data_IF_961078296157
#
_entry.id   IF_961078296157
#
_cell.length_a   1.000
_cell.length_b   1.000
_cell.length_c   1.000
_cell.angle_alpha   90.00
_cell.angle_beta   90.00
_cell.angle_gamma   90.00
#
_symmetry.space_group_name_H-M   'P 1'
#
loop_
_entity.id
_entity.type
_entity.pdbx_description
1 polymer ?
#
# COMPACT_ATOMS: atom_id res chain seq x y z
N UNK A 1 26.15 46.17 14.25
CA UNK A 1 26.74 44.77 13.78
C UNK A 1 25.88 44.07 14.53
N UNK A 2 24.56 43.30 13.98
CA UNK A 2 23.85 42.01 14.17
C UNK A 2 24.97 41.07 14.40
N UNK A 3 24.86 40.16 15.53
CA UNK A 3 25.02 38.61 15.47
C UNK A 3 24.45 37.62 15.00
N UNK A 4 23.57 38.13 14.67
CA UNK A 4 22.76 37.13 14.02
C UNK A 4 22.25 37.25 12.70
N UNK A 5 22.30 35.95 12.03
CA UNK A 5 21.99 35.73 10.60
C UNK A 5 21.13 36.50 9.80
N UNK A 6 21.27 37.02 8.55
CA UNK A 6 20.69 37.76 8.10
C UNK A 6 19.17 36.46 7.90
N UNK A 7 18.26 36.74 8.37
CA UNK A 7 17.21 36.44 8.07
C UNK A 7 16.16 36.72 6.81
N UNK A 8 16.78 37.98 5.83
CA UNK A 8 15.63 38.12 5.18
C UNK A 8 16.13 37.62 4.04
N UNK A 9 16.78 36.80 4.04
CA UNK A 9 17.28 36.02 2.54
C UNK A 9 16.17 35.03 1.76
N UNK A 10 15.92 35.43 0.98
CA UNK A 10 14.72 34.75 0.13
C UNK A 10 15.32 33.32 0.16
N UNK A 11 16.56 33.00 0.24
CA UNK A 11 16.29 31.43 -0.11
C UNK A 11 15.54 30.51 1.06
N UNK A 12 15.71 31.05 2.53
CA UNK A 12 14.32 30.16 3.53
C UNK A 12 13.45 30.23 2.48
N UNK A 13 12.90 31.08 2.76
CA UNK A 13 11.04 31.43 1.80
C UNK A 13 11.24 30.29 0.66
N UNK A 14 11.91 29.09 0.07
CA UNK A 14 12.10 28.98 -1.23
C UNK A 14 11.71 27.37 -0.86
N UNK A 15 10.51 26.93 -1.46
CA UNK A 15 9.92 24.99 -0.85
C UNK A 15 11.51 24.70 -1.34
N UNK A 16 11.23 23.37 -0.31
CA UNK A 16 12.24 22.56 -0.23
C UNK A 16 11.73 21.80 -1.28
N UNK A 17 12.84 21.23 -2.70
CA UNK A 17 12.50 20.24 -3.88
C UNK A 17 11.69 19.33 -3.17
N UNK A 18 10.49 19.21 -4.06
CA UNK A 18 9.97 17.34 -3.32
C UNK A 18 10.39 17.01 -4.13
N UNK A 19 11.14 15.48 -3.25
CA UNK A 19 11.89 14.43 -3.70
C UNK A 19 10.47 13.50 -4.06
N UNK A 20 10.62 12.77 -5.11
CA UNK A 20 10.32 11.07 -5.09
C UNK A 20 10.78 10.14 -5.05
N UNK A 21 10.76 9.81 -4.34
CA UNK A 21 11.16 8.57 -4.23
C UNK A 21 11.31 7.72 -5.19
N UNK A 22 12.61 7.12 -5.45
CA UNK A 22 13.03 6.31 -6.62
C UNK A 22 12.42 4.83 -6.44
N UNK A 23 11.41 4.48 -7.57
CA UNK A 23 10.86 2.79 -7.66
C UNK A 23 11.75 1.83 -8.09
N UNK A 24 13.06 2.11 -7.91
CA UNK A 24 14.19 0.99 -8.15
C UNK A 24 14.22 -0.35 -6.58
N UNK A 25 14.13 -1.21 -6.92
CA UNK A 25 13.80 -2.47 -6.22
C UNK A 25 14.33 -3.70 -6.64
N UNK A 26 14.73 -4.21 -5.70
CA UNK A 26 14.49 -5.74 -5.36
C UNK A 26 13.47 -6.59 -6.59
N UNK A 27 13.36 -7.27 -7.26
CA UNK A 27 12.22 -8.21 -7.48
C UNK A 27 12.01 -9.60 -6.63
N UNK A 28 10.77 -9.69 -6.08
CA UNK A 28 10.71 -10.58 -5.60
C UNK A 28 9.79 -11.69 -6.63
N UNK A 29 10.21 -13.25 -6.61
CA UNK A 29 9.84 -13.87 -7.36
C UNK A 29 8.89 -15.28 -6.27
N UNK A 30 7.87 -14.66 -5.66
CA UNK A 30 6.32 -14.91 -5.03
C UNK A 30 6.30 -16.57 -5.14
N UNK A 31 6.20 -16.96 -6.18
CA UNK A 31 6.04 -18.21 -6.67
C UNK A 31 7.16 -19.34 -6.45
N UNK A 32 8.47 -18.68 -5.98
CA UNK A 32 9.65 -19.54 -5.85
C UNK A 32 9.98 -19.26 -4.62
N UNK A 33 9.76 -17.93 -3.94
CA UNK A 33 10.05 -17.74 -2.32
C UNK A 33 11.49 -16.89 -2.42
N UNK A 34 11.92 -16.53 -3.23
CA UNK A 34 13.43 -16.03 -3.58
C UNK A 34 13.24 -14.49 -3.98
N UNK A 35 14.35 -13.69 -3.95
CA UNK A 35 14.39 -12.51 -4.56
C UNK A 35 15.55 -12.46 -5.80
N UNK A 36 15.17 -12.16 -6.39
CA UNK A 36 16.07 -12.36 -8.49
C UNK A 36 16.03 -11.24 -9.23
N UNK A 37 17.10 -10.23 -9.24
CA UNK A 37 17.54 -9.57 -9.88
C UNK A 37 16.26 -8.15 -9.49
N UNK A 38 16.37 -7.01 -10.28
CA UNK A 38 15.54 -5.64 -9.86
C UNK A 38 14.11 -5.86 -10.45
N UNK A 39 13.46 -5.17 -10.32
CA UNK A 39 12.04 -4.72 -11.49
C UNK A 39 12.42 -4.13 -12.55
N UNK A 40 11.72 -4.03 -13.37
CA UNK A 40 12.26 -3.72 -14.68
C UNK A 40 11.12 -2.16 -14.95
N UNK A 41 10.50 -2.33 -14.30
CA UNK A 41 9.16 -1.01 -14.62
C UNK A 41 8.81 -0.21 -13.19
N UNK A 42 8.45 0.70 -13.20
CA UNK A 42 7.74 1.65 -12.04
C UNK A 42 6.71 0.96 -11.45
N UNK A 43 5.47 0.63 -12.45
CA UNK A 43 4.57 0.08 -12.62
C UNK A 43 4.41 -1.79 -11.96
N UNK A 44 5.60 -2.26 -12.29
CA UNK A 44 5.91 -3.68 -11.43
C UNK A 44 6.12 -3.39 -9.71
N UNK A 45 7.28 -2.45 -9.80
CA UNK A 45 7.85 -1.62 -8.61
C UNK A 45 6.68 -1.57 -7.88
N UNK A 46 5.48 -0.82 -8.07
CA UNK A 46 4.46 -0.38 -7.53
C UNK A 46 3.67 -1.58 -6.75
N UNK A 47 3.13 -2.46 -8.04
CA UNK A 47 2.55 -4.02 -7.86
C UNK A 47 3.10 -4.56 -6.63
N UNK A 48 4.28 -5.19 -6.71
CA UNK A 48 4.84 -5.21 -5.55
C UNK A 48 4.78 -5.34 -4.04
N UNK A 49 5.10 -3.44 -4.12
CA UNK A 49 4.77 -2.56 -2.98
C UNK A 49 3.59 -2.71 -2.55
N UNK A 50 2.32 -3.30 -3.58
CA UNK A 50 0.96 -3.58 -3.24
C UNK A 50 0.68 -4.63 -2.53
N UNK A 51 1.81 -5.74 -3.01
CA UNK A 51 1.76 -6.93 -2.67
C UNK A 51 2.23 -7.78 -0.96
N UNK A 52 3.39 -6.44 -0.97
CA UNK A 52 3.56 -6.53 0.64
C UNK A 52 2.91 -5.89 1.37
N UNK A 53 2.05 -4.77 1.04
CA UNK A 53 1.08 -3.86 2.13
C UNK A 53 0.27 -5.00 2.69
N UNK A 54 -0.25 -5.41 1.39
CA UNK A 54 -1.93 -6.56 1.55
C UNK A 54 -1.33 -7.46 2.71
N UNK A 55 -0.04 -8.30 2.60
CA UNK A 55 0.50 -9.53 3.43
C UNK A 55 0.86 -8.86 4.19
N UNK A 56 0.98 -7.95 5.25
CA UNK A 56 1.92 -7.69 6.28
C UNK A 56 0.25 -6.81 7.23
N UNK A 57 0.01 -7.60 8.47
CA UNK A 57 -0.53 -6.87 8.90
C UNK A 57 -0.34 -5.60 9.83
N UNK A 58 -1.02 -4.46 9.99
CA UNK A 58 -0.60 -3.60 10.83
C UNK A 58 -0.14 -3.29 12.00
N UNK A 59 0.44 -2.94 12.75
CA UNK A 59 1.23 -2.89 13.75
C UNK A 59 1.62 -4.38 14.53
N UNK A 60 2.00 -5.28 13.38
CA UNK A 60 2.51 -6.50 14.02
C UNK A 60 4.25 -6.44 14.31
N UNK A 61 4.79 -5.82 13.07
CA UNK A 61 6.25 -5.84 13.10
C UNK A 61 6.86 -4.74 13.61
N UNK A 62 7.43 -4.52 14.88
CA UNK A 62 8.32 -3.42 15.13
C UNK A 62 9.29 -2.57 14.20
N UNK A 63 9.73 -3.10 12.61
CA UNK A 63 10.70 -2.73 11.58
C UNK A 63 9.87 -1.64 10.65
N UNK A 64 8.44 -1.82 10.58
CA UNK A 64 7.43 -0.97 9.69
C UNK A 64 7.11 0.17 10.62
N UNK A 65 6.76 1.12 9.81
CA UNK A 65 5.62 2.43 10.51
C UNK A 65 4.88 1.77 11.07
N UNK A 66 4.35 2.86 11.33
CA UNK A 66 3.06 2.55 12.37
C UNK A 66 1.44 2.61 11.82
N UNK A 67 1.97 3.28 10.68
CA UNK A 67 0.94 3.29 9.79
C UNK A 67 1.03 2.28 8.43
N UNK A 68 2.08 1.43 8.12
CA UNK A 68 1.98 0.28 7.40
C UNK A 68 1.28 -1.19 7.62
N UNK A 69 1.32 -1.23 6.84
CA UNK A 69 0.08 -3.13 6.53
C UNK A 69 -1.14 -2.32 6.26
N UNK A 70 -2.08 -3.76 6.65
CA UNK A 70 -3.56 -3.80 6.63
C UNK A 70 -4.19 -4.28 7.60
N UNK A 71 -5.25 -3.73 8.27
CA UNK A 71 -6.14 -4.50 9.60
C UNK A 71 -6.70 -5.55 8.98
N UNK A 72 -6.76 -6.62 8.62
CA UNK A 72 -7.44 -7.82 8.25
C UNK A 72 -7.27 -8.97 9.36
N UNK A 73 -6.67 -8.91 10.23
CA UNK A 73 -7.13 -10.12 11.27
C UNK A 73 -7.59 -10.31 12.53
N UNK A 74 -8.52 -9.18 12.55
CA UNK A 74 -9.71 -8.79 13.63
C UNK A 74 -11.36 -8.89 12.70
N UNK A 75 -10.81 -9.26 11.72
CA UNK A 75 -12.21 -9.17 10.51
C UNK A 75 -12.24 -11.28 10.91
N UNK A 76 -11.35 -11.80 11.18
CA UNK A 76 -11.19 -13.24 11.70
C UNK A 76 -12.58 -13.44 12.93
N UNK A 77 -13.62 -14.34 12.35
CA UNK A 77 -14.95 -14.20 13.35
C UNK A 77 -15.87 -13.21 13.19
N UNK A 78 -16.15 -12.58 12.34
CA UNK A 78 -16.86 -11.59 12.58
C UNK A 78 -17.86 -12.19 11.35
N UNK A 79 -19.00 -11.62 11.18
CA UNK A 79 -19.91 -11.68 10.41
C UNK A 79 -19.12 -11.31 9.08
N UNK A 80 -20.22 -12.32 7.91
CA UNK A 80 -19.97 -11.91 6.35
C UNK A 80 -20.28 -10.42 5.99
N UNK A 81 -21.50 -10.46 6.62
CA UNK A 81 -21.50 -9.08 5.41
C UNK A 81 -20.87 -7.70 6.17
N UNK A 82 -20.76 -7.45 7.58
CA UNK A 82 -19.71 -6.68 8.22
C UNK A 82 -17.94 -7.14 7.35
N UNK A 83 -17.47 -7.87 7.13
CA UNK A 83 -16.31 -8.11 6.40
C UNK A 83 -16.14 -7.34 5.20
N UNK A 84 -17.38 -7.91 4.52
CA UNK A 84 -17.53 -7.67 3.17
C UNK A 84 -17.85 -5.67 3.09
N UNK A 85 -18.38 -5.33 3.86
CA UNK A 85 -18.36 -3.87 4.34
C UNK A 85 -16.93 -2.96 4.50
N UNK A 86 -16.49 -3.83 5.64
CA UNK A 86 -15.36 -3.14 5.98
C UNK A 86 -14.09 -3.45 5.14
N UNK A 87 -14.11 -4.67 4.59
CA UNK A 87 -12.32 -4.88 3.63
C UNK A 87 -12.14 -4.12 2.16
N UNK A 88 -13.00 -3.33 1.95
CA UNK A 88 -12.89 -2.28 0.80
C UNK A 88 -12.54 -0.80 1.41
N UNK A 89 -12.65 -0.43 2.49
CA UNK A 89 -12.19 0.75 3.14
C UNK A 89 -10.69 0.42 3.55
N UNK A 90 -10.82 -0.36 4.25
CA UNK A 90 -9.26 -1.21 4.86
C UNK A 90 -8.16 -1.34 3.76
N UNK A 91 -8.31 -1.65 2.71
CA UNK A 91 -7.88 -1.87 1.46
C UNK A 91 -7.14 -0.79 0.69
N UNK A 92 -8.08 0.42 0.79
CA UNK A 92 -7.96 1.70 0.48
C UNK A 92 -7.06 2.19 0.97
N UNK A 93 -7.38 2.65 2.66
CA UNK A 93 -6.92 3.18 3.94
C UNK A 93 -5.43 2.48 3.67
N UNK A 94 -5.39 1.31 3.38
CA UNK A 94 -3.49 1.12 3.85
C UNK A 94 -2.86 1.04 2.55
N UNK A 95 -3.46 1.24 1.28
CA UNK A 95 -2.90 1.28 0.28
C UNK A 95 -2.61 3.06 -0.32
N UNK A 96 -2.91 3.75 0.22
CA UNK A 96 -2.79 5.10 0.02
C UNK A 96 -2.48 5.87 0.73
N UNK A 97 -1.25 5.02 1.95
CA UNK A 97 -0.34 5.95 1.91
C UNK A 97 1.02 5.19 1.40
N UNK A 98 0.71 5.25 0.22
CA UNK A 98 1.68 5.20 -0.91
C UNK A 98 1.86 6.44 -1.85
N UNK A 99 2.59 7.25 -1.78
CA UNK A 99 1.90 8.42 -2.67
C UNK A 99 1.87 7.99 -3.95
N UNK A 100 2.78 7.26 -4.67
CA UNK A 100 2.76 6.79 -5.95
C UNK A 100 1.04 5.89 -6.41
N UNK A 101 0.02 5.71 -5.66
CA UNK A 101 -1.44 5.30 -5.59
C UNK A 101 -2.00 6.24 -5.26
N UNK A 102 -2.76 6.82 -6.38
CA UNK A 102 -3.86 7.96 -6.42
C UNK A 102 -5.01 7.44 -6.01
N UNK A 103 -5.97 6.42 -6.15
CA UNK A 103 -7.05 6.20 -5.79
C UNK A 103 -6.93 4.35 -5.85
N UNK A 104 -8.11 4.04 -5.04
CA UNK A 104 -8.35 2.14 -5.16
C UNK A 104 -9.68 2.35 -5.91
N UNK A 105 -10.45 1.84 -6.48
CA UNK A 105 -11.86 1.36 -6.64
C UNK A 105 -11.97 0.36 -7.55
N UNK A 106 -13.74 -0.01 -7.96
CA UNK A 106 -13.96 -0.92 -8.59
C UNK A 106 -13.99 -2.02 -7.76
N UNK A 107 -14.11 -2.14 -6.48
CA UNK A 107 -14.36 -3.49 -5.75
C UNK A 107 -15.02 -4.48 -6.10
N UNK A 108 -14.97 -5.54 -5.84
CA UNK A 108 -15.41 -6.65 -6.50
C UNK A 108 -15.71 -7.85 -5.28
N UNK A 109 -16.05 -8.10 -4.23
CA UNK A 109 -16.33 -8.77 -3.14
C UNK A 109 -17.08 -10.34 -3.95
N UNK A 110 -16.59 -11.18 -3.66
CA UNK A 110 -17.27 -12.86 -3.32
C UNK A 110 -17.07 -13.65 -2.31
N UNK A 111 -17.67 -13.94 -1.46
CA UNK A 111 -17.33 -15.06 -0.33
C UNK A 111 -18.18 -16.63 -0.76
N UNK A 112 -16.71 -17.40 -0.67
CA UNK A 112 -16.80 -18.94 -1.23
C UNK A 112 -17.14 -19.76 -0.68
N UNK A 113 -18.18 -19.57 0.49
CA UNK A 113 -18.51 -20.55 1.75
C UNK A 113 -17.82 -21.09 2.30
N UNK A 114 -16.54 -21.02 2.07
CA UNK A 114 -15.39 -21.80 3.17
C UNK A 114 -14.41 -20.87 4.24
N UNK A 115 -14.88 -19.67 4.38
CA UNK A 115 -14.56 -18.81 5.85
C UNK A 115 -13.60 -17.78 4.75
N UNK A 116 -14.00 -17.72 3.32
CA UNK A 116 -13.04 -16.72 2.99
C UNK A 116 -13.14 -16.00 1.82
N UNK A 117 -13.02 -14.08 1.92
CA UNK A 117 -13.44 -13.42 0.89
C UNK A 117 -12.64 -13.28 -0.42
N UNK A 118 -12.90 -13.04 -1.83
CA UNK A 118 -11.79 -12.75 -2.30
C UNK A 118 -12.63 -10.92 -2.68
N UNK A 119 -11.55 -10.88 -3.27
CA UNK A 119 -11.37 -9.16 -3.12
C UNK A 119 -10.56 -8.67 -4.01
N UNK A 120 -11.37 -8.01 -5.35
CA UNK A 120 -10.93 -7.49 -6.52
C UNK A 120 -10.81 -6.19 -6.35
N UNK A 121 -10.00 -5.43 -6.77
CA UNK A 121 -9.95 -3.95 -6.71
C UNK A 121 -8.64 -3.58 -7.87
N UNK A 122 -9.20 -2.43 -8.30
CA UNK A 122 -8.36 -1.71 -8.94
C UNK A 122 -7.49 -0.38 -8.31
N UNK A 123 -6.08 -0.44 -8.40
CA UNK A 123 -5.16 0.52 -7.83
C UNK A 123 -4.90 1.29 -9.05
N UNK A 124 -5.26 2.34 -9.48
CA UNK A 124 -4.67 4.15 -9.83
C UNK A 124 -3.99 4.43 -9.51
N UNK A 125 -2.68 4.21 -10.55
CA UNK A 125 -1.23 4.53 -9.97
C UNK A 125 -0.68 5.67 -10.85
N UNK A 126 0.39 6.57 -10.80
CA UNK A 126 0.98 7.49 -11.22
C UNK A 126 1.61 6.65 -12.46
N UNK A 127 1.95 5.45 -12.22
CA UNK A 127 2.46 5.20 -13.77
C UNK A 127 1.47 4.26 -14.68
N UNK A 128 0.23 4.22 -14.13
CA UNK A 128 -1.03 3.07 -14.90
C UNK A 128 -1.64 2.23 -13.98
N UNK A 129 -2.53 1.73 -14.18
CA UNK A 129 -3.71 0.84 -13.86
C UNK A 129 -3.21 -0.58 -13.13
N UNK A 130 -3.80 -1.12 -12.42
CA UNK A 130 -3.41 -2.15 -11.56
C UNK A 130 -4.75 -2.72 -11.46
N UNK A 131 -4.74 -3.89 -11.65
CA UNK A 131 -6.19 -4.72 -11.39
C UNK A 131 -5.45 -5.82 -10.54
N UNK A 132 -5.86 -5.58 -9.32
CA UNK A 132 -5.29 -7.19 -8.15
C UNK A 132 -6.62 -7.59 -7.48
N UNK A 133 -6.06 -8.67 -6.46
CA UNK A 133 -6.94 -9.76 -6.06
C UNK A 133 -5.83 -10.05 -4.83
N UNK A 134 -7.39 -10.05 -3.22
CA UNK A 134 -6.68 -10.47 -2.05
C UNK A 134 -7.80 -11.50 -1.79
N UNK A 135 -7.31 -12.09 -1.23
CA UNK A 135 -8.32 -13.13 -0.31
C UNK A 135 -8.40 -12.94 0.98
N UNK A 136 -9.45 -13.47 1.81
CA UNK A 136 -9.23 -12.68 3.53
C UNK A 136 -9.65 -13.48 3.77
N UNK A 137 -9.22 -14.22 4.51
CA UNK A 137 -9.96 -15.17 5.82
C UNK A 137 -10.72 -14.72 6.72
N UNK A 138 -12.06 -14.88 6.85
CA UNK A 138 -12.67 -14.69 8.47
C UNK A 138 -13.83 -15.60 8.96
N UNK A 139 -13.03 -16.91 8.63
CA UNK A 139 -13.52 -17.93 9.48
C UNK A 139 -12.26 -18.85 9.39
#
# INVERSE_FOLDING_TARGET
MGLLPDTSNSELGQALPTYTDTSNTYKMQVDADRIKGNVRTNLEAVQQAIYKVLNTERRAFAIYSWNYGVELKDLFGKPVPYCMAEIPRRIEEALLVDDRIESVEDFELSHNGAGEILCKFKAVTIYGDLVLEKKVGVA
#
